data_IF_914654677783
#
_entry.id   IF_914654677783
#
_cell.length_a   1.000
_cell.length_b   1.000
_cell.length_c   1.000
_cell.angle_alpha   90.00
_cell.angle_beta   90.00
_cell.angle_gamma   90.00
#
_symmetry.space_group_name_H-M   'P 1'
#
loop_
_entity.id
_entity.type
_entity.pdbx_description
1 polymer ?
#
# COMPACT_ATOMS: atom_id res chain seq x y z
N UNK A 1 -24.02 0.07 11.14
CA UNK A 1 -25.29 0.47 10.49
C UNK A 1 -24.40 2.22 10.10
N UNK A 2 -24.74 2.61 9.28
CA UNK A 2 -24.21 3.94 8.79
C UNK A 2 -25.51 5.34 8.53
N UNK A 3 -24.85 5.98 9.06
CA UNK A 3 -25.70 7.00 9.47
C UNK A 3 -26.04 8.13 8.01
N UNK A 4 -27.03 8.33 7.64
CA UNK A 4 -27.34 9.36 6.32
C UNK A 4 -26.43 10.56 6.01
N UNK A 5 -25.83 10.93 6.99
CA UNK A 5 -24.30 11.83 6.67
C UNK A 5 -23.43 11.00 5.90
N UNK A 6 -23.00 10.12 6.57
CA UNK A 6 -21.51 9.07 6.33
C UNK A 6 -21.88 9.40 4.83
N UNK A 7 -23.53 8.60 4.07
CA UNK A 7 -23.83 7.90 2.80
C UNK A 7 -23.47 9.07 2.20
N UNK A 8 -23.72 10.47 2.68
CA UNK A 8 -24.20 11.76 1.56
C UNK A 8 -22.73 11.89 1.09
N UNK A 9 -21.88 12.13 2.73
CA UNK A 9 -20.34 12.39 2.59
C UNK A 9 -19.71 11.52 1.15
N UNK A 10 -19.62 10.04 2.01
CA UNK A 10 -18.96 9.52 0.57
C UNK A 10 -19.76 9.20 -0.81
N UNK A 11 -20.86 9.58 -0.68
CA UNK A 11 -21.53 9.45 -2.32
C UNK A 11 -20.80 11.12 -3.03
N UNK A 12 -20.61 12.16 -2.13
CA UNK A 12 -20.55 13.63 -3.18
C UNK A 12 -18.57 13.28 -3.04
N UNK A 13 -17.94 12.38 -2.84
CA UNK A 13 -15.94 12.37 -2.30
C UNK A 13 -15.93 11.07 -3.37
N UNK A 14 -17.00 10.63 -3.57
CA UNK A 14 -16.87 9.21 -4.84
C UNK A 14 -16.70 9.75 -6.23
N UNK A 15 -17.80 10.74 -6.13
CA UNK A 15 -18.33 11.60 -7.60
C UNK A 15 -17.45 12.68 -7.57
N UNK A 16 -17.01 13.41 -6.70
CA UNK A 16 -15.57 14.94 -7.04
C UNK A 16 -13.98 13.81 -7.18
N UNK A 17 -13.86 13.03 -7.97
CA UNK A 17 -13.16 12.17 -8.18
C UNK A 17 -12.64 11.14 -9.15
N UNK A 18 -14.08 10.57 -9.63
CA UNK A 18 -14.67 9.92 -11.09
C UNK A 18 -13.81 10.53 -11.94
N UNK A 19 -13.08 11.81 -12.11
CA UNK A 19 -12.70 12.49 -13.31
C UNK A 19 -11.12 12.27 -13.50
N UNK A 20 -10.49 11.26 -14.07
CA UNK A 20 -9.57 10.47 -14.83
C UNK A 20 -8.49 11.88 -15.13
N UNK A 21 -7.67 12.44 -14.43
CA UNK A 21 -6.90 13.67 -15.20
C UNK A 21 -5.77 13.23 -15.29
N UNK A 22 -4.72 13.86 -16.33
CA UNK A 22 -3.56 13.29 -16.65
C UNK A 22 -2.65 13.70 -15.65
N UNK A 23 -2.96 14.81 -14.94
CA UNK A 23 -2.43 15.10 -13.36
C UNK A 23 -2.28 14.07 -12.37
N UNK A 24 -3.36 13.46 -12.10
CA UNK A 24 -3.61 12.44 -11.20
C UNK A 24 -2.80 11.14 -11.28
N UNK A 25 -3.18 10.83 -13.08
CA UNK A 25 -2.11 9.32 -13.16
C UNK A 25 -0.52 9.47 -13.08
N UNK A 26 0.04 11.16 -13.51
CA UNK A 26 1.60 11.13 -13.28
C UNK A 26 1.69 11.09 -11.27
N UNK A 27 0.85 11.57 -10.78
CA UNK A 27 1.12 11.31 -9.18
C UNK A 27 1.28 10.11 -8.36
N UNK A 28 0.01 9.08 -9.37
CA UNK A 28 -0.11 7.91 -9.30
C UNK A 28 1.23 7.56 -9.39
N UNK A 29 1.74 7.02 -10.48
CA UNK A 29 2.83 6.50 -11.15
C UNK A 29 3.97 6.97 -10.63
N UNK A 30 4.33 8.04 -9.54
CA UNK A 30 5.34 8.72 -9.04
C UNK A 30 5.20 8.00 -7.25
N UNK A 31 3.86 7.88 -6.82
CA UNK A 31 3.80 7.15 -5.25
C UNK A 31 4.78 6.10 -6.02
N UNK A 32 4.02 5.26 -6.46
CA UNK A 32 4.47 4.07 -6.73
C UNK A 32 5.89 3.74 -6.93
N UNK A 33 6.55 4.81 -7.32
CA UNK A 33 8.25 4.95 -7.36
C UNK A 33 8.84 4.84 -6.03
N UNK A 34 8.53 5.13 -5.51
CA UNK A 34 8.65 5.15 -3.39
C UNK A 34 7.98 3.79 -3.23
N UNK A 35 7.51 3.53 -3.53
CA UNK A 35 6.49 2.01 -2.52
C UNK A 35 7.70 0.84 -3.37
N UNK A 36 7.97 1.09 -4.42
CA UNK A 36 9.10 -0.14 -5.79
C UNK A 36 10.40 0.24 -4.51
N UNK A 37 10.43 1.47 -4.88
CA UNK A 37 11.93 1.64 -3.74
C UNK A 37 12.26 0.82 -2.51
N UNK A 38 10.86 1.16 -1.23
CA UNK A 38 11.00 0.66 -0.10
C UNK A 38 11.19 -0.77 -0.40
N UNK A 39 10.39 -1.58 -1.19
CA UNK A 39 10.17 -3.34 -1.72
C UNK A 39 11.80 -3.44 -1.73
N UNK A 40 12.22 -3.00 -2.72
CA UNK A 40 13.55 -3.39 -3.26
C UNK A 40 14.69 -3.44 -1.79
N UNK A 41 14.37 -2.49 -0.72
CA UNK A 41 15.33 -2.12 0.29
C UNK A 41 14.36 -3.58 1.09
N UNK A 42 13.06 -3.70 1.04
CA UNK A 42 12.98 -4.79 2.56
C UNK A 42 13.16 -5.70 1.60
N UNK A 43 13.53 -6.52 0.38
CA UNK A 43 14.22 -7.72 -0.17
C UNK A 43 15.40 -7.72 -0.01
N UNK A 44 16.52 -6.47 0.06
CA UNK A 44 18.12 -6.64 0.39
C UNK A 44 17.97 -6.97 1.88
N UNK A 45 16.67 -6.59 3.00
CA UNK A 45 17.29 -6.83 4.04
C UNK A 45 16.83 -8.50 4.28
N UNK A 46 15.91 -8.73 3.50
CA UNK A 46 15.91 -10.39 3.70
C UNK A 46 17.12 -11.23 3.10
N UNK A 47 17.67 -10.51 2.08
CA UNK A 47 18.78 -11.24 1.69
C UNK A 47 20.11 -10.87 3.18
N UNK A 48 20.22 -9.97 3.19
CA UNK A 48 21.06 -9.76 4.18
C UNK A 48 21.39 -10.14 5.88
N UNK A 49 19.79 -10.57 5.70
CA UNK A 49 19.84 -11.17 7.57
C UNK A 49 19.57 -12.95 7.14
N UNK A 50 19.63 -13.09 6.07
CA UNK A 50 19.97 -14.86 5.92
C UNK A 50 19.05 -15.43 5.24
N UNK A 51 17.84 -14.39 5.54
CA UNK A 51 16.32 -15.17 4.87
C UNK A 51 16.48 -15.46 3.35
N UNK A 52 17.39 -16.46 2.74
CA UNK A 52 17.59 -16.88 1.53
C UNK A 52 16.22 -17.67 0.48
N UNK A 53 15.74 -18.30 1.14
CA UNK A 53 14.95 -18.76 0.41
C UNK A 53 13.41 -17.84 0.04
N UNK A 54 13.39 -17.44 1.20
CA UNK A 54 12.65 -15.93 1.25
C UNK A 54 12.81 -15.30 -0.12
N UNK A 55 14.35 -14.53 -0.11
CA UNK A 55 14.95 -13.97 -0.90
C UNK A 55 14.60 -14.30 -2.14
N UNK A 56 14.97 -15.74 -2.38
CA UNK A 56 14.56 -16.08 -4.04
C UNK A 56 13.76 -16.28 -4.19
N UNK A 57 12.92 -16.84 -3.66
CA UNK A 57 11.07 -16.64 -3.96
C UNK A 57 10.78 -15.38 -4.42
N UNK A 58 10.66 -14.30 -3.65
CA UNK A 58 9.92 -13.22 -3.80
C UNK A 58 11.32 -12.27 -5.20
N UNK A 59 12.64 -12.44 -4.92
CA UNK A 59 13.15 -12.08 -6.32
C UNK A 59 12.66 -12.84 -7.54
N UNK A 60 12.40 -13.84 -7.55
CA UNK A 60 12.03 -14.80 -8.59
C UNK A 60 10.59 -13.98 -9.36
N UNK A 61 9.73 -13.56 -8.56
CA UNK A 61 8.66 -12.66 -8.88
C UNK A 61 8.36 -11.28 -8.39
N UNK A 62 9.53 -10.54 -8.49
CA UNK A 62 9.35 -9.44 -8.48
C UNK A 62 8.33 -8.15 -9.71
N UNK A 63 8.66 -8.83 -10.87
CA UNK A 63 7.82 -7.97 -12.20
C UNK A 63 5.97 -7.95 -11.89
N UNK A 64 5.57 -9.00 -10.88
CA UNK A 64 4.23 -9.45 -10.24
C UNK A 64 3.85 -8.73 -9.25
N UNK A 65 5.00 -8.82 -8.49
CA UNK A 65 4.90 -8.12 -6.84
C UNK A 65 4.80 -6.44 -7.35
N UNK A 66 6.14 -5.90 -7.94
CA UNK A 66 5.61 -5.12 -8.23
C UNK A 66 4.36 -4.26 -9.07
N UNK A 67 3.80 -5.32 -10.51
CA UNK A 67 2.94 -4.62 -11.15
C UNK A 67 1.93 -4.99 -9.78
N UNK A 68 1.39 -5.40 -9.10
CA UNK A 68 0.46 -5.90 -8.05
C UNK A 68 0.68 -4.07 -6.94
N UNK A 69 1.67 -4.01 -6.44
CA UNK A 69 2.05 -2.86 -5.72
C UNK A 69 1.61 -1.11 -6.66
N UNK A 70 2.07 -1.30 -8.01
CA UNK A 70 1.45 -0.23 -8.75
C UNK A 70 0.05 -0.34 -9.23
N UNK A 71 -0.88 -1.54 -8.81
CA UNK A 71 -2.16 -1.58 -9.56
C UNK A 71 -2.96 -1.48 -8.23
N UNK A 72 -2.31 -1.83 -7.09
CA UNK A 72 -3.22 -1.44 -5.65
C UNK A 72 -3.57 0.28 -5.83
N UNK A 73 -2.66 1.30 -6.21
CA UNK A 73 -3.08 2.44 -6.22
C UNK A 73 -3.87 3.64 -7.59
N UNK A 74 -4.25 2.33 -8.18
CA UNK A 74 -4.97 2.61 -9.36
C UNK A 74 -6.44 2.56 -9.52
N UNK A 75 -7.42 3.58 -10.34
CA UNK A 75 -8.73 3.68 -10.34
C UNK A 75 -9.68 3.50 -9.06
N UNK A 76 -9.45 4.51 -8.39
CA UNK A 76 -10.62 4.83 -6.77
C UNK A 76 -10.27 3.21 -5.92
N UNK A 77 -8.99 3.44 -6.12
CA UNK A 77 -8.56 2.15 -4.70
C UNK A 77 -7.77 2.64 -3.64
N UNK A 78 -7.49 3.93 -3.47
CA UNK A 78 -6.88 4.42 -3.14
C UNK A 78 -7.81 5.25 -1.55
N UNK A 79 -9.29 5.41 -1.66
CA UNK A 79 -9.97 5.45 -0.99
C UNK A 79 -10.48 4.65 0.60
N UNK A 80 -9.69 3.22 0.64
CA UNK A 80 -9.43 2.58 1.46
C UNK A 80 -8.13 2.13 2.06
N UNK A 81 -7.05 2.95 1.64
CA UNK A 81 -5.81 3.08 1.93
C UNK A 81 -5.95 3.93 3.45
N UNK A 82 -6.53 3.76 4.03
CA UNK A 82 -6.78 4.93 5.48
C UNK A 82 -7.10 3.60 6.38
N UNK A 83 -6.37 4.10 7.72
CA UNK A 83 -6.27 3.33 8.87
C UNK A 83 -6.34 4.28 10.25
N UNK A 84 -7.46 4.30 10.93
CA UNK A 84 -6.46 5.00 12.41
C UNK A 84 -6.57 3.98 13.54
N UNK A 85 -5.56 3.08 13.78
CA UNK A 85 -5.52 2.19 14.40
C UNK A 85 -5.52 2.29 16.46
N UNK A 86 -6.11 4.05 16.61
CA UNK A 86 -6.54 3.92 18.00
C UNK A 86 -8.11 4.03 17.31
N UNK A 87 -8.61 4.62 16.75
CA UNK A 87 -10.46 4.41 16.65
C UNK A 87 -10.90 3.32 15.64
N UNK A 88 -9.70 2.38 15.21
CA UNK A 88 -9.83 0.86 14.25
C UNK A 88 -11.16 1.65 13.34
N UNK A 89 -10.92 2.72 12.93
CA UNK A 89 -11.48 2.96 11.34
C UNK A 89 -10.81 3.66 10.22
N UNK A 90 -11.14 3.40 9.00
CA UNK A 90 -10.58 4.29 7.88
C UNK A 90 -11.22 5.47 7.82
N UNK A 91 -11.43 5.90 6.41
CA UNK A 91 -11.76 7.00 6.14
C UNK A 91 -13.48 7.02 6.11
N UNK A 92 -14.21 8.30 6.89
CA UNK A 92 -15.35 8.47 7.64
C UNK A 92 -15.98 8.15 6.30
N UNK A 93 -17.55 7.51 6.75
CA UNK A 93 -18.43 6.92 5.50
C UNK A 93 -18.09 5.64 4.38
N UNK A 94 -16.91 5.46 4.84
CA UNK A 94 -16.95 3.61 4.46
C UNK A 94 -16.45 2.79 5.32
N UNK A 95 -16.99 1.65 4.90
CA UNK A 95 -16.45 0.04 5.65
C UNK A 95 -15.61 -0.48 5.57
N UNK A 96 -15.13 -0.70 3.88
CA UNK A 96 -13.80 -0.69 3.77
C UNK A 96 -12.54 0.14 3.96
N UNK A 97 -11.35 -0.51 4.62
CA UNK A 97 -10.52 0.66 5.01
C UNK A 97 -9.34 -0.54 4.92
N UNK A 98 -7.74 0.23 5.12
CA UNK A 98 -6.78 -0.53 4.75
C UNK A 98 -6.28 -1.69 5.34
N UNK A 99 -7.06 -2.12 6.54
CA UNK A 99 -6.79 -2.88 7.52
C UNK A 99 -7.43 -4.48 6.49
N UNK A 100 -8.61 -4.05 6.23
CA UNK A 100 -9.68 -4.69 5.16
C UNK A 100 -9.05 -5.21 4.10
N UNK A 101 -8.61 -4.59 3.28
CA UNK A 101 -8.21 -4.08 1.89
C UNK A 101 -6.98 -5.35 2.25
N UNK A 102 -6.20 -4.77 2.77
CA UNK A 102 -4.41 -5.55 2.90
C UNK A 102 -4.86 -7.06 3.53
N UNK A 103 -5.73 -7.56 4.27
CA UNK A 103 -6.08 -8.68 5.05
C UNK A 103 -7.24 -9.44 3.25
N UNK A 104 -7.88 -8.77 2.87
CA UNK A 104 -8.06 -9.41 1.76
C UNK A 104 -7.72 -9.40 0.19
N UNK A 105 -6.60 -8.90 0.04
CA UNK A 105 -4.89 -9.03 -1.15
C UNK A 105 -4.41 -10.47 -0.28
N UNK A 106 -3.94 -10.00 1.21
CA UNK A 106 -3.33 -11.19 1.76
C UNK A 106 -4.36 -12.26 1.27
N UNK A 107 -4.90 -12.88 1.63
CA UNK A 107 -6.17 -14.08 1.55
C UNK A 107 -5.95 -14.45 0.47
N UNK A 108 -6.12 -13.41 -0.51
CA UNK A 108 -5.98 -13.91 -2.12
C UNK A 108 -4.65 -14.51 -2.10
N UNK A 109 -3.65 -13.95 -2.11
CA UNK A 109 -2.20 -13.72 -2.54
C UNK A 109 -2.19 -15.53 -1.74
N UNK A 110 -2.30 -15.95 -0.85
CA UNK A 110 -2.21 -17.35 -0.04
C UNK A 110 -3.54 -18.48 -1.07
N UNK A 111 -4.54 -18.07 -1.12
CA UNK A 111 -5.31 -18.69 -2.11
C UNK A 111 -4.61 -18.98 -3.40
N UNK A 112 -4.29 -17.85 -4.13
CA UNK A 112 -3.47 -18.29 -5.46
C UNK A 112 -2.20 -19.37 -5.10
N UNK A 113 -1.41 -19.24 -4.20
CA UNK A 113 -0.17 -19.58 -3.86
C UNK A 113 -0.60 -21.03 -3.45
N UNK A 114 -1.56 -21.53 -2.65
CA UNK A 114 -2.22 -22.89 -2.25
C UNK A 114 -2.59 -23.34 -3.91
N UNK A 115 -3.19 -22.66 -4.62
CA UNK A 115 -3.62 -23.60 -6.19
C UNK A 115 -2.14 -23.51 -7.11
N UNK A 116 -1.44 -23.22 -6.64
CA UNK A 116 0.28 -23.03 -7.59
C UNK A 116 0.13 -22.13 -8.50
N UNK A 117 -0.86 -21.03 -8.26
CA UNK A 117 -0.58 -19.99 -9.49
C UNK A 117 0.14 -18.84 -8.43
N UNK A 118 1.27 -18.67 -8.92
CA UNK A 118 2.67 -17.97 -7.92
C UNK A 118 2.49 -16.96 -8.50
N UNK A 119 2.26 -16.14 -10.21
CA UNK A 119 2.13 -14.62 -10.25
C UNK A 119 1.38 -14.40 -10.02
N UNK A 120 0.19 -14.76 -10.01
CA UNK A 120 -1.51 -14.57 -9.72
C UNK A 120 -1.32 -13.74 -7.38
N UNK A 121 -0.51 -14.94 -6.95
CA UNK A 121 -0.38 -14.86 -5.61
C UNK A 121 0.61 -13.93 -5.39
N UNK A 122 1.68 -13.56 -6.18
CA UNK A 122 2.61 -12.71 -5.93
C UNK A 122 2.21 -11.02 -5.94
N UNK A 123 1.36 -11.00 -7.31
CA UNK A 123 0.52 -9.98 -7.71
C UNK A 123 -0.08 -9.43 -6.37
N UNK A 124 -1.40 -10.40 -6.15
CA UNK A 124 -2.14 -9.78 -4.32
C UNK A 124 -0.69 -9.52 -3.38
N UNK A 125 0.03 -10.39 -3.22
CA UNK A 125 1.04 -10.22 -2.58
C UNK A 125 1.83 -8.38 -2.47
N UNK A 126 2.16 -8.44 -3.39
CA UNK A 126 2.68 -6.73 -4.10
C UNK A 126 1.58 -5.82 -3.62
N UNK A 127 0.46 -5.82 -3.82
CA UNK A 127 -1.17 -5.24 -3.69
C UNK A 127 -1.19 -5.16 -2.09
N UNK A 128 -0.73 -6.29 -1.21
CA UNK A 128 -1.25 -6.12 -0.06
C UNK A 128 0.31 -5.17 0.68
N UNK A 129 1.57 -5.19 0.73
CA UNK A 129 2.56 -4.22 0.83
C UNK A 129 2.25 -3.25 0.47
N UNK A 130 1.29 -2.88 -0.91
CA UNK A 130 1.33 -1.49 -0.97
C UNK A 130 0.58 -0.61 0.03
N UNK A 131 -0.76 -1.54 0.37
CA UNK A 131 -1.35 -1.08 1.88
C UNK A 131 -0.78 -0.70 2.85
N UNK A 132 0.02 -1.54 3.52
CA UNK A 132 1.25 -1.70 4.26
C UNK A 132 1.93 -0.57 4.65
N UNK A 133 2.59 -0.01 3.57
CA UNK A 133 3.39 0.41 3.63
C UNK A 133 2.93 2.15 3.22
N UNK A 134 1.78 1.97 2.46
CA UNK A 134 0.72 3.65 2.66
C UNK A 134 0.31 3.81 4.70
N UNK A 135 0.56 2.74 5.53
CA UNK A 135 0.16 2.89 6.71
C UNK A 135 1.40 3.52 7.35
N UNK A 136 2.72 3.47 6.94
CA UNK A 136 3.64 3.89 7.33
C UNK A 136 3.53 5.35 7.44
N UNK A 137 3.09 5.95 6.29
CA UNK A 137 2.83 7.45 6.11
C UNK A 137 1.89 8.02 6.82
N UNK A 138 2.33 8.99 7.86
CA UNK A 138 1.31 9.31 8.94
C UNK A 138 -0.19 9.88 8.36
N UNK A 139 -0.49 10.67 7.11
CA UNK A 139 -1.58 10.72 6.92
C UNK A 139 -2.31 10.16 6.77
N UNK A 140 -2.04 8.63 6.12
CA UNK A 140 -3.06 7.24 5.58
C UNK A 140 -3.42 6.91 7.06
N UNK A 141 -2.25 7.03 8.14
CA UNK A 141 -2.47 6.19 9.35
C UNK A 141 -3.44 7.49 10.35
N UNK A 142 -3.83 8.69 10.24
CA UNK A 142 -4.59 9.50 10.63
C UNK A 142 -5.98 9.64 10.16
N UNK A 143 -6.27 9.02 8.99
CA UNK A 143 -7.41 9.12 7.95
C UNK A 143 -7.92 10.48 7.52
N UNK A 144 -6.78 11.62 7.57
CA UNK A 144 -7.25 12.81 7.03
C UNK A 144 -6.41 13.19 5.76
N UNK A 145 -6.95 13.42 4.59
CA UNK A 145 -7.05 13.53 3.23
C UNK A 145 -5.95 14.91 2.97
N UNK A 146 -6.72 16.02 3.96
CA UNK A 146 -6.43 17.36 3.51
C UNK A 146 -5.28 17.77 4.81
N UNK A 147 -3.74 17.02 4.89
CA UNK A 147 -3.06 17.27 5.92
C UNK A 147 -1.70 17.72 5.42
N UNK A 148 -1.89 18.62 4.75
CA UNK A 148 -0.45 18.74 3.37
C UNK A 148 0.45 17.07 2.93
N UNK A 149 -0.70 16.42 2.74
CA UNK A 149 -0.31 14.57 2.25
C UNK A 149 0.29 15.27 0.94
N UNK A 150 -0.10 16.01 0.00
CA UNK A 150 0.52 15.72 -1.09
C UNK A 150 2.25 16.55 -1.04
N UNK A 151 2.16 17.59 -0.21
CA UNK A 151 3.60 18.00 -0.12
C UNK A 151 4.79 17.56 0.23
N UNK A 152 4.26 16.94 1.63
CA UNK A 152 5.14 15.35 2.14
C UNK A 152 5.14 14.32 0.99
N UNK A 153 4.23 13.79 0.16
CA UNK A 153 4.67 12.81 -0.56
C UNK A 153 5.87 13.29 -1.68
N UNK A 154 5.16 14.48 -2.18
CA UNK A 154 6.32 15.26 -3.21
C UNK A 154 7.67 15.52 -2.42
N UNK A 155 7.76 15.76 -1.42
CA UNK A 155 9.31 16.22 -0.71
C UNK A 155 10.20 14.73 -0.55
N UNK A 156 8.94 13.47 0.01
CA UNK A 156 9.68 12.06 -0.07
C UNK A 156 10.14 11.52 -1.87
N UNK A 157 9.19 11.67 -2.64
CA UNK A 157 9.84 11.74 -4.02
C UNK A 157 10.83 12.55 -4.57
N UNK A 158 11.34 13.37 -4.49
CA UNK A 158 12.33 14.36 -4.56
C UNK A 158 13.70 14.07 -4.01
N UNK A 159 13.48 13.09 -2.65
CA UNK A 159 14.58 12.87 -2.34
C UNK A 159 15.02 11.56 -2.11
N UNK A 160 14.10 10.55 -1.62
CA UNK A 160 14.31 8.95 -1.64
C UNK A 160 15.56 8.59 -2.26
N UNK A 161 16.09 8.61 -3.66
CA UNK A 161 17.16 8.18 -4.04
C UNK A 161 18.48 8.75 -3.63
N UNK A 162 18.11 9.92 -3.16
CA UNK A 162 19.70 10.66 -2.03
C UNK A 162 19.56 10.93 -0.85
N UNK A 163 18.41 10.59 -0.17
CA UNK A 163 18.53 10.76 1.31
C UNK A 163 18.78 9.54 1.90
N UNK A 164 20.23 9.19 2.14
CA UNK A 164 20.63 7.92 2.85
C UNK A 164 19.89 7.62 4.04
N UNK A 165 19.54 8.42 4.53
CA UNK A 165 18.24 7.54 5.64
C UNK A 165 17.19 7.30 5.69
N UNK A 166 16.82 7.29 4.03
CA UNK A 166 15.34 6.54 3.82
C UNK A 166 15.78 4.71 3.46
N UNK A 167 16.82 4.41 3.36
CA UNK A 167 17.09 3.34 3.43
C UNK A 167 17.46 2.61 5.00
N UNK A 168 16.73 1.48 5.27
CA UNK A 168 16.96 0.79 6.64
C UNK A 168 17.68 -0.23 6.14
N UNK A 169 18.54 -0.33 7.48
CA UNK A 169 19.38 -1.50 7.44
C UNK A 169 19.20 -2.50 8.44
N UNK A 170 18.37 -1.99 9.49
CA UNK A 170 17.22 -2.46 10.90
C UNK A 170 16.65 -4.23 10.40
N UNK A 171 17.19 -5.18 11.51
CA UNK A 171 16.54 -6.28 11.17
C UNK A 171 15.30 -6.60 11.18
N UNK A 172 14.32 -7.29 10.36
CA UNK A 172 12.89 -7.59 9.86
C UNK A 172 12.50 -7.06 11.30
N UNK A 173 11.49 -7.14 11.64
CA UNK A 173 10.04 -7.34 12.61
C UNK A 173 9.36 -8.43 12.33
N UNK A 174 9.71 -9.41 12.89
CA UNK A 174 8.72 -10.78 12.99
C UNK A 174 7.35 -10.53 13.76
N UNK A 175 5.85 -10.74 12.86
CA UNK A 175 5.28 -10.98 13.43
C UNK A 175 4.25 -12.33 13.38
N UNK A 176 3.78 -12.90 13.88
CA UNK A 176 3.68 -14.23 14.30
C UNK A 176 1.78 -14.32 13.58
N UNK A 177 1.39 -13.38 13.21
CA UNK A 177 -0.43 -12.70 12.55
C UNK A 177 -0.44 -11.46 11.82
N UNK A 178 -1.10 -11.85 10.92
CA UNK A 178 -1.68 -10.84 10.71
C UNK A 178 -2.89 -9.78 10.91
N UNK A 179 -3.33 -10.40 12.15
CA UNK A 179 -4.74 -10.01 12.81
C UNK A 179 -3.93 -9.40 14.15
#
# INVERSE_FOLDING_TARGET
>A
MRNKLENAYAKALSGTFKVVNPIKKSVINTNCEVHIFIQANALNILKDCGYRDQYNLFNEFIPQINKGLIWADQDFKSYHHFYNPVVKRGKFGYEENAMTVAKSYYNRALKFFATKNYERSMFYFGAACHIIQDLTIPQHAKGKLLDNHRQFEMYVKSNYRIQKRFVSHDLPIMLNSID
#
